data_IF_627052397662
#
_entry.id   IF_627052397662
#
_cell.length_a   1.000
_cell.length_b   1.000
_cell.length_c   1.000
_cell.angle_alpha   90.00
_cell.angle_beta   90.00
_cell.angle_gamma   90.00
#
_symmetry.space_group_name_H-M   'P 1'
#
loop_
_entity.id
_entity.type
_entity.pdbx_description
1 polymer ?
#
# COMPACT_ATOMS: atom_id res chain seq x y z
N UNK A 1 -8.02 -11.71 -4.70
CA UNK A 1 -9.21 -12.23 -3.92
C UNK A 1 -10.02 -12.73 -4.59
N UNK A 2 -10.34 -14.06 -4.85
CA UNK A 2 -11.64 -14.85 -5.56
C UNK A 2 -13.00 -14.52 -5.55
N UNK A 3 -13.22 -14.46 -3.78
CA UNK A 3 -14.40 -14.48 -3.32
C UNK A 3 -14.54 -12.94 -2.58
N UNK A 4 -13.66 -12.19 -1.71
CA UNK A 4 -14.09 -10.71 -1.79
C UNK A 4 -13.36 -10.06 -3.28
N UNK A 5 -14.54 -9.41 -3.95
CA UNK A 5 -14.56 -8.97 -4.90
C UNK A 5 -15.08 -7.42 -4.97
N UNK A 6 -14.60 -6.35 -5.73
CA UNK A 6 -16.05 -5.65 -6.34
C UNK A 6 -16.88 -5.53 -6.70
N UNK A 7 -18.29 -4.84 -6.49
CA UNK A 7 -19.42 -5.46 -6.93
C UNK A 7 -19.52 -5.71 -8.04
N UNK A 8 -18.94 -4.49 -9.11
CA UNK A 8 -18.86 -4.56 -10.27
C UNK A 8 -18.31 -6.15 -11.59
N UNK A 9 -17.60 -6.76 -10.50
CA UNK A 9 -16.92 -7.95 -10.97
C UNK A 9 -18.38 -9.20 -10.63
N UNK A 10 -19.37 -9.12 -10.27
CA UNK A 10 -20.36 -9.71 -9.82
C UNK A 10 -21.11 -10.13 -11.37
N UNK A 11 -21.49 -9.57 -11.89
CA UNK A 11 -22.49 -9.44 -12.89
C UNK A 11 -21.32 -8.83 -14.37
N UNK A 12 -20.30 -9.15 -14.13
CA UNK A 12 -19.30 -8.55 -15.61
C UNK A 12 -19.30 -9.95 -16.74
N UNK A 13 -19.87 -8.76 -17.69
CA UNK A 13 -19.32 -9.56 -19.21
C UNK A 13 -18.26 -9.60 -19.57
N UNK A 14 -17.12 -11.10 -19.42
CA UNK A 14 -15.84 -11.19 -19.64
C UNK A 14 -15.07 -10.38 -20.96
N UNK A 15 -16.27 -9.95 -21.99
CA UNK A 15 -16.51 -9.13 -23.13
C UNK A 15 -15.74 -7.93 -23.29
N UNK A 16 -16.14 -6.97 -22.02
CA UNK A 16 -16.25 -5.71 -21.96
C UNK A 16 -14.99 -5.83 -20.66
N UNK A 17 -14.75 -4.05 -20.93
CA UNK A 17 -13.65 -4.07 -19.54
C UNK A 17 -14.80 -3.34 -18.62
N UNK A 18 -14.14 -4.41 -17.16
CA UNK A 18 -14.82 -3.35 -15.75
C UNK A 18 -13.96 -2.16 -14.87
N UNK A 19 -14.26 -1.34 -14.57
CA UNK A 19 -13.56 -0.35 -13.97
C UNK A 19 -14.43 -0.32 -12.45
N UNK A 20 -13.28 -0.09 -11.76
CA UNK A 20 -13.74 0.30 -10.15
C UNK A 20 -12.47 1.19 -9.67
N UNK A 21 -12.88 1.36 -8.58
CA UNK A 21 -11.88 2.40 -7.85
C UNK A 21 -11.32 1.87 -6.46
N UNK A 22 -11.46 0.10 -6.20
CA UNK A 22 -11.25 -0.48 -5.75
C UNK A 22 -9.78 -1.82 -5.67
N UNK A 23 -9.20 -1.58 -7.40
CA UNK A 23 -7.85 -2.23 -7.29
C UNK A 23 -6.38 -1.74 -6.10
N UNK A 24 -6.73 -0.81 -5.61
CA UNK A 24 -5.80 -0.38 -4.42
C UNK A 24 -5.44 -1.36 -3.46
N UNK A 25 -6.87 -1.53 -2.89
CA UNK A 25 -7.29 -2.68 -2.00
C UNK A 25 -7.05 -4.04 -2.53
N UNK A 26 -7.50 -4.32 -3.54
CA UNK A 26 -7.99 -6.01 -4.28
C UNK A 26 -6.44 -6.01 -4.44
N UNK A 27 -5.88 -5.68 -5.16
CA UNK A 27 -4.60 -5.85 -4.98
C UNK A 27 -2.90 -5.26 -4.11
N UNK A 28 -3.82 -3.98 -3.69
CA UNK A 28 -2.17 -3.55 -2.93
C UNK A 28 -2.26 -4.11 -1.68
N UNK A 29 -3.58 -4.36 -1.00
CA UNK A 29 -3.70 -5.40 0.17
C UNK A 29 -3.28 -6.85 -0.51
N UNK A 30 -3.29 -7.41 -1.03
CA UNK A 30 -2.46 -8.81 -1.47
C UNK A 30 -1.15 -8.34 -1.84
N UNK A 31 -0.38 -7.14 -2.46
CA UNK A 31 0.93 -7.25 -2.58
C UNK A 31 1.42 -6.48 -0.89
N UNK A 32 1.12 -6.40 -0.24
CA UNK A 32 1.66 -6.03 1.02
C UNK A 32 1.80 -7.22 1.79
N UNK A 33 0.34 -7.87 1.91
CA UNK A 33 0.70 -9.95 2.28
C UNK A 33 1.53 -10.29 1.58
N UNK A 34 1.88 -10.30 0.24
CA UNK A 34 2.76 -11.30 -0.10
C UNK A 34 4.20 -11.36 0.41
N UNK A 35 4.96 -10.01 0.69
CA UNK A 35 6.21 -10.09 1.44
C UNK A 35 6.10 -10.61 2.82
N UNK A 36 5.12 -9.76 3.39
CA UNK A 36 4.45 -9.95 4.91
C UNK A 36 4.15 -11.37 5.17
N UNK A 37 3.70 -12.12 4.51
CA UNK A 37 2.94 -13.73 4.43
C UNK A 37 4.55 -14.63 4.80
N UNK A 38 5.91 -14.15 3.41
CA UNK A 38 6.78 -15.00 3.89
C UNK A 38 7.59 -14.75 5.32
N UNK A 39 7.51 -13.38 6.03
CA UNK A 39 8.15 -13.00 6.70
C UNK A 39 7.67 -13.86 7.83
N UNK A 40 6.14 -13.63 7.78
CA UNK A 40 5.29 -14.85 8.94
C UNK A 40 5.53 -15.91 9.13
N UNK A 41 5.89 -16.23 7.92
CA UNK A 41 6.17 -17.83 7.60
C UNK A 41 7.57 -18.08 8.27
N UNK A 42 8.40 -17.68 8.15
CA UNK A 42 9.79 -17.21 8.92
C UNK A 42 10.98 -17.80 7.19
N UNK A 43 10.14 -17.65 6.49
CA UNK A 43 10.69 -18.40 4.72
C UNK A 43 11.69 -16.96 4.75
N UNK A 44 11.44 -15.88 5.35
CA UNK A 44 12.82 -14.47 5.02
C UNK A 44 13.22 -14.27 6.45
N UNK A 45 13.69 -13.31 7.19
CA UNK A 45 14.30 -12.99 8.08
C UNK A 45 13.47 -11.66 7.87
N UNK A 46 13.73 -10.70 8.84
CA UNK A 46 12.78 -9.18 9.20
C UNK A 46 13.94 -8.31 8.30
N UNK A 47 14.87 -8.34 8.47
CA UNK A 47 16.05 -7.46 7.41
C UNK A 47 15.60 -7.88 5.64
N UNK A 48 15.40 -8.92 5.40
CA UNK A 48 14.86 -9.34 4.13
C UNK A 48 13.82 -8.97 3.85
N UNK A 49 12.69 -8.90 5.07
CA UNK A 49 11.44 -8.40 4.47
C UNK A 49 11.48 -6.56 4.78
N UNK A 50 12.39 -6.02 5.53
CA UNK A 50 12.57 -4.60 5.33
C UNK A 50 13.28 -3.99 4.22
N UNK A 51 14.45 -5.00 3.62
CA UNK A 51 14.52 -4.26 2.20
C UNK A 51 13.77 -4.90 1.21
N UNK A 52 12.64 -5.45 1.06
CA UNK A 52 11.84 -5.40 0.30
C UNK A 52 10.93 -4.48 0.43
N UNK A 53 10.30 -4.13 1.41
CA UNK A 53 9.78 -2.70 1.61
C UNK A 53 10.80 -1.57 1.25
N UNK A 54 11.94 -1.91 1.22
CA UNK A 54 12.80 -0.50 1.00
C UNK A 54 12.65 -0.21 -0.42
N UNK A 55 12.60 -1.47 -1.57
CA UNK A 55 12.27 -1.41 -2.70
C UNK A 55 11.18 -1.28 -3.17
N UNK A 56 10.01 -1.62 -2.62
CA UNK A 56 8.73 -0.68 -2.95
C UNK A 56 8.60 0.50 -2.71
N UNK A 57 9.41 1.10 -1.72
CA UNK A 57 9.34 2.40 -1.56
C UNK A 57 10.61 3.51 -3.05
N UNK A 58 11.04 2.76 -2.72
CA UNK A 58 12.18 3.21 -4.17
C UNK A 58 11.39 3.30 -5.19
N UNK A 59 10.31 2.48 -5.85
CA UNK A 59 9.93 2.34 -6.94
C UNK A 59 8.53 3.41 -6.80
N UNK A 60 7.95 3.61 -5.44
CA UNK A 60 6.63 4.65 -5.67
C UNK A 60 7.68 5.82 -5.95
N UNK A 61 8.68 5.88 -4.81
CA UNK A 61 9.56 7.50 -4.54
C UNK A 61 10.16 8.22 -6.03
N UNK A 62 10.10 6.75 -7.22
CA UNK A 62 11.31 6.94 -8.65
C UNK A 62 9.98 7.82 -9.54
N UNK A 63 8.61 7.34 -9.27
CA UNK A 63 7.52 7.35 -10.04
C UNK A 63 6.86 8.90 -9.97
N UNK A 64 7.58 9.43 -10.54
CA UNK A 64 6.62 10.82 -10.77
C UNK A 64 4.93 11.02 -10.91
N UNK A 65 4.53 9.86 -11.54
CA UNK A 65 3.06 9.66 -11.89
C UNK A 65 2.57 10.11 -10.49
N UNK A 66 3.32 10.01 -9.30
CA UNK A 66 2.54 9.22 -7.50
C UNK A 66 1.83 10.97 -7.38
N UNK A 67 2.68 12.36 -8.49
CA UNK A 67 1.99 13.26 -8.29
C UNK A 67 1.27 13.68 -8.82
N UNK A 68 1.01 13.04 -9.89
CA UNK A 68 0.15 13.24 -11.49
C UNK A 68 -1.10 12.76 -11.28
N UNK A 69 -1.43 10.92 -10.97
CA UNK A 69 -2.81 10.53 -10.91
C UNK A 69 -2.80 9.91 -9.35
N UNK A 70 -3.99 10.29 -8.92
CA UNK A 70 -4.43 9.46 -7.60
C UNK A 70 -4.66 8.01 -7.53
N UNK A 71 -4.48 7.66 -6.01
CA UNK A 71 -4.44 5.94 -6.22
C UNK A 71 -6.25 5.39 -6.48
N UNK A 72 -7.46 6.03 -6.50
CA UNK A 72 -8.63 5.90 -7.07
C UNK A 72 -8.35 5.71 -8.36
N UNK A 73 -7.95 7.07 -9.17
CA UNK A 73 -7.88 7.33 -10.79
C UNK A 73 -7.00 6.15 -11.28
N UNK A 74 -6.22 5.62 -11.00
CA UNK A 74 -5.09 4.69 -10.72
C UNK A 74 -5.90 3.26 -11.13
N UNK A 75 -6.80 2.95 -10.09
CA UNK A 75 -7.61 1.91 -10.30
C UNK A 75 -8.23 1.34 -11.11
N UNK A 76 -9.30 2.79 -11.54
CA UNK A 76 -10.10 2.97 -12.40
C UNK A 76 -10.13 2.84 -13.45
N UNK A 77 -8.51 4.19 -13.92
CA UNK A 77 -7.94 3.54 -15.32
C UNK A 77 -6.92 2.48 -15.82
N UNK A 78 -7.20 1.49 -14.87
CA UNK A 78 -6.29 0.45 -14.84
C UNK A 78 -6.45 -0.28 -16.66
N UNK A 79 -7.34 -0.41 -17.19
CA UNK A 79 -7.38 -1.33 -18.53
C UNK A 79 -6.93 -0.31 -19.09
N UNK A 80 -7.40 1.01 -19.10
CA UNK A 80 -6.59 2.19 -20.24
C UNK A 80 -5.35 2.86 -20.10
N UNK A 81 -4.69 2.82 -18.67
CA UNK A 81 -3.31 3.48 -18.65
C UNK A 81 -2.71 2.22 -18.36
N UNK A 82 -3.00 1.32 -17.14
CA UNK A 82 -1.71 0.72 -16.84
C UNK A 82 -1.65 -0.80 -17.23
N UNK A 83 -2.74 -1.39 -17.73
CA UNK A 83 -2.09 -1.98 -18.82
C UNK A 83 -1.53 -1.74 -20.64
N UNK A 84 -1.94 -0.29 -20.75
CA UNK A 84 -1.38 -0.04 -22.06
C UNK A 84 -0.51 1.09 -22.08
N UNK A 85 0.76 1.00 -21.16
CA UNK A 85 1.83 1.93 -20.88
C UNK A 85 2.54 2.25 -21.99
N UNK A 86 2.41 3.71 -22.26
CA UNK A 86 3.87 4.32 -23.06
C UNK A 86 4.90 4.29 -22.69
N UNK A 87 6.07 5.18 -22.98
CA UNK A 87 7.37 5.59 -22.77
C UNK A 87 7.45 6.54 -21.38
N UNK A 88 6.21 7.55 -21.50
CA UNK A 88 5.66 8.28 -20.09
C UNK A 88 5.08 7.91 -19.39
N UNK A 89 4.82 6.31 -19.28
CA UNK A 89 4.39 5.99 -17.91
C UNK A 89 4.69 6.52 -16.20
N UNK A 90 6.05 6.37 -16.39
CA UNK A 90 6.96 6.37 -15.03
C UNK A 90 6.34 8.22 -14.58
N UNK A 91 6.10 8.71 -15.72
CA UNK A 91 6.16 10.63 -15.33
C UNK A 91 4.22 10.80 -15.32
N UNK A 92 3.59 9.64 -15.78
CA UNK A 92 2.55 10.12 -15.39
C UNK A 92 1.54 9.34 -14.37
N UNK A 93 1.63 7.98 -14.66
CA UNK A 93 0.90 7.37 -13.94
C UNK A 93 1.39 6.49 -12.39
N UNK A 94 0.54 5.95 -11.39
CA UNK A 94 1.25 5.61 -10.49
C UNK A 94 0.90 3.81 -9.98
N UNK A 95 1.12 3.11 -9.92
CA UNK A 95 0.99 1.84 -9.67
C UNK A 95 0.32 1.75 -8.78
N UNK A 96 -1.42 1.15 -8.60
CA UNK A 96 -2.65 0.92 -7.41
C UNK A 96 -1.74 -0.47 -6.64
N UNK A 97 -0.57 -1.25 -7.07
CA UNK A 97 -0.13 -2.39 -6.55
C UNK A 97 1.16 -1.76 -5.62
N UNK A 98 1.58 -1.11 -6.26
CA UNK A 98 2.75 -0.57 -5.84
C UNK A 98 2.16 0.89 -4.42
N UNK A 99 2.23 1.57 -4.83
CA UNK A 99 1.21 2.67 -3.87
C UNK A 99 -0.02 2.19 -3.00
N UNK A 100 -0.48 1.04 -3.39
CA UNK A 100 -1.94 -0.04 -3.13
C UNK A 100 -0.98 -0.46 -1.39
N UNK A 101 0.15 -0.76 -1.51
CA UNK A 101 0.64 -1.94 -0.96
C UNK A 101 1.44 -0.79 0.25
N UNK A 102 1.37 0.12 0.24
CA UNK A 102 2.20 1.01 0.88
C UNK A 102 0.64 1.52 1.69
N UNK A 103 0.15 2.14 1.31
CA UNK A 103 -1.15 2.66 1.54
C UNK A 103 -1.82 1.69 2.40
N UNK A 104 -2.05 0.46 1.93
CA UNK A 104 -2.78 -0.64 3.35
C UNK A 104 -1.46 -0.86 4.35
N UNK A 105 0.23 -0.48 4.49
CA UNK A 105 0.94 -1.02 5.51
C UNK A 105 0.78 0.33 6.15
N UNK A 106 0.37 1.66 5.50
CA UNK A 106 -0.21 3.04 6.27
C UNK A 106 -1.39 2.76 7.59
N UNK A 107 -2.17 1.62 6.40
CA UNK A 107 -4.09 1.51 6.93
C UNK A 107 -3.77 0.57 8.61
N UNK A 108 -2.62 -0.25 7.96
CA UNK A 108 -2.74 -1.50 9.14
C UNK A 108 -1.90 -0.54 10.53
N UNK A 109 -0.87 0.40 9.88
CA UNK A 109 -0.07 1.03 11.51
C UNK A 109 -1.27 1.70 11.94
N UNK A 110 -2.45 2.88 11.29
CA UNK A 110 -3.04 3.76 11.49
C UNK A 110 -3.98 2.93 12.53
N UNK A 111 -4.45 1.72 12.40
CA UNK A 111 -5.62 0.88 13.03
C UNK A 111 -4.91 0.45 14.40
N UNK A 112 -4.09 -0.01 14.42
CA UNK A 112 -3.26 -0.32 15.56
C UNK A 112 -3.23 1.06 16.53
N UNK A 113 -2.52 2.14 15.61
CA UNK A 113 -2.26 2.99 16.98
C UNK A 113 -3.64 3.44 17.51
N UNK A 114 -4.39 3.98 16.48
CA UNK A 114 -6.02 4.57 17.39
C UNK A 114 -6.64 3.34 17.75
N UNK A 115 -6.52 2.30 17.91
CA UNK A 115 -7.25 1.14 18.67
C UNK A 115 -6.75 0.25 19.75
N UNK A 116 -4.69 1.21 20.20
CA UNK A 116 -3.84 0.76 20.93
C UNK A 116 -3.62 -0.56 20.88
N UNK A 117 -3.69 -1.06 19.40
CA UNK A 117 -3.82 -2.77 19.05
C UNK A 117 -4.69 -3.63 18.87
N UNK A 118 -5.67 -3.23 19.37
CA UNK A 118 -7.05 -3.77 19.26
C UNK A 118 -7.25 -4.18 17.98
N UNK A 119 -7.39 -3.57 17.29
CA UNK A 119 -8.20 -3.68 15.38
C UNK A 119 -6.33 -3.62 14.43
N UNK A 120 -6.30 -4.28 13.87
CA UNK A 120 -5.40 -4.76 12.93
C UNK A 120 -5.84 -5.13 11.43
N UNK A 121 -5.06 -4.52 10.61
CA UNK A 121 -5.42 -4.82 9.27
C UNK A 121 -5.59 -6.63 8.93
N UNK A 122 -5.26 -7.56 9.75
CA UNK A 122 -5.59 -8.88 9.62
C UNK A 122 -7.20 -9.25 10.49
N UNK A 123 -7.49 -8.43 11.29
CA UNK A 123 -8.94 -8.53 11.27
C UNK A 123 -9.81 -7.59 10.78
N UNK A 124 -9.75 -6.39 9.97
CA UNK A 124 -9.90 -5.64 8.72
C UNK A 124 -10.34 -7.18 7.43
N UNK A 125 -9.13 -7.83 7.32
CA UNK A 125 -9.42 -8.75 6.86
C UNK A 125 -10.35 -9.95 6.61
N UNK A 126 -10.28 -10.67 8.22
CA UNK A 126 -11.36 -11.40 8.40
C UNK A 126 -13.00 -10.72 8.27
N UNK A 127 -12.66 -10.14 8.83
CA UNK A 127 -14.35 -9.66 8.71
C UNK A 127 -15.02 -9.14 7.59
N UNK A 128 -13.99 -8.24 6.34
CA UNK A 128 -14.24 -8.28 4.93
C UNK A 128 -14.74 -9.79 4.71
N UNK A 129 -13.61 -11.31 5.19
CA UNK A 129 -14.22 -12.32 4.88
C UNK A 129 -15.45 -12.79 5.25
N UNK A 130 -16.22 -12.43 6.56
CA UNK A 130 -17.04 -12.79 7.60
C UNK A 130 -18.06 -12.14 6.65
N UNK A 131 -18.13 -10.81 6.10
CA UNK A 131 -18.91 -9.96 5.70
C UNK A 131 -19.73 -10.14 4.14
N UNK A 132 -18.28 -10.71 3.40
CA UNK A 132 -18.45 -10.51 1.81
C UNK A 132 -17.86 -12.16 1.49
N UNK A 133 -16.42 -12.21 2.13
CA UNK A 133 -16.54 -13.39 1.25
C UNK A 133 -16.97 -14.48 1.43
N UNK A 134 -17.25 -14.89 2.49
CA UNK A 134 -18.25 -16.22 2.71
C UNK A 134 -19.64 -16.04 2.14
N UNK A 135 -19.94 -14.97 2.03
CA UNK A 135 -21.95 -14.59 1.46
C UNK A 135 -21.41 -14.20 0.19
N UNK A 136 -20.37 -14.32 -0.48
CA UNK A 136 -20.11 -14.09 -2.00
C UNK A 136 -20.73 -13.20 -2.67
N UNK A 137 -20.79 -12.33 -1.39
CA UNK A 137 -21.63 -10.72 -1.50
C UNK A 137 -20.53 -9.75 -2.26
N UNK A 138 -20.47 -8.88 -3.44
CA UNK A 138 -19.32 -7.48 -3.96
C UNK A 138 -19.13 -6.64 -3.06
N UNK A 139 -18.02 -6.16 -2.89
CA UNK A 139 -17.70 -5.41 -2.06
C UNK A 139 -18.14 -3.59 -3.13
N UNK A 140 -19.10 -2.95 -2.25
CA UNK A 140 -18.96 -1.45 -3.01
C UNK A 140 -18.08 -0.84 -3.02
N UNK A 141 -18.11 0.45 -3.68
CA UNK A 141 -17.04 1.34 -3.96
C UNK A 141 -16.89 1.83 -2.40
N UNK A 142 -17.61 2.34 -1.31
CA UNK A 142 -17.01 2.87 -0.13
C UNK A 142 -17.32 2.32 1.19
N UNK A 143 -17.82 1.27 0.74
CA UNK A 143 -17.53 -0.17 2.06
C UNK A 143 -16.94 -0.56 2.57
N UNK A 144 -15.45 -0.37 2.00
CA UNK A 144 -14.07 -0.61 2.81
C UNK A 144 -13.34 0.42 3.60
N UNK A 145 -14.23 1.65 3.31
CA UNK A 145 -13.79 2.70 4.00
C UNK A 145 -14.57 2.44 5.41
N UNK A 146 -15.73 2.87 5.09
CA UNK A 146 -16.95 2.37 6.17
C UNK A 146 -16.90 1.29 6.97
N UNK A 147 -16.13 0.13 6.46
CA UNK A 147 -15.99 -0.96 7.65
C UNK A 147 -14.94 -1.19 8.14
N UNK A 148 -13.90 -0.11 8.07
CA UNK A 148 -12.51 0.35 8.63
C UNK A 148 -12.56 1.09 9.77
N UNK A 149 -13.55 2.13 9.30
CA UNK A 149 -14.31 3.55 10.24
C UNK A 149 -14.99 2.56 11.83
N UNK A 150 -15.84 1.56 11.00
CA UNK A 150 -16.70 1.06 11.90
C UNK A 150 -16.28 -0.03 13.18
N UNK A 151 -15.22 -0.70 12.24
CA UNK A 151 -14.01 -1.42 12.92
C UNK A 151 -13.99 -0.87 14.86
N UNK A 152 -13.12 0.48 13.93
CA UNK A 152 -12.37 1.24 14.73
C UNK A 152 -12.62 2.21 15.44
N UNK A 153 -14.48 2.62 15.43
CA UNK A 153 -15.55 3.32 15.87
C UNK A 153 -15.02 4.96 15.74
N UNK A 154 -14.15 5.45 15.01
CA UNK A 154 -14.05 6.37 14.36
C UNK A 154 -13.63 6.57 13.28
N UNK A 155 -14.22 8.19 12.80
CA UNK A 155 -13.44 8.36 11.04
C UNK A 155 -11.96 8.16 10.92
N UNK A 156 -11.63 7.79 9.74
CA UNK A 156 -10.64 7.94 9.02
C UNK A 156 -10.71 8.21 7.42
N UNK A 157 -11.60 9.26 7.34
CA UNK A 157 -12.10 10.60 6.21
C UNK A 157 -10.65 11.24 5.94
N UNK A 158 -9.75 11.53 6.51
CA UNK A 158 -8.71 12.35 6.04
C UNK A 158 -7.31 11.67 5.95
N UNK A 159 -7.38 10.27 6.42
CA UNK A 159 -6.75 9.10 5.83
C UNK A 159 -7.24 8.69 4.49
N UNK A 160 -8.55 8.42 4.26
CA UNK A 160 -8.50 7.89 2.87
C UNK A 160 -8.34 9.25 1.68
N UNK A 161 -8.99 10.33 2.11
CA UNK A 161 -9.09 11.45 1.58
C UNK A 161 -7.43 11.79 1.06
N UNK A 162 -6.31 11.99 1.92
CA UNK A 162 -4.82 12.42 1.54
C UNK A 162 -4.70 10.71 0.88
N UNK A 163 -4.67 9.51 1.50
CA UNK A 163 -3.81 8.30 0.73
C UNK A 163 -4.65 8.00 -0.45
N UNK A 164 -5.97 8.24 -0.87
CA UNK A 164 -6.50 7.63 -2.12
C UNK A 164 -7.06 8.70 -3.11
N UNK A 165 -7.27 9.63 -2.74
CA UNK A 165 -7.84 11.01 -3.37
C UNK A 165 -7.03 12.09 -3.78
N UNK A 166 -6.00 12.06 -2.77
CA UNK A 166 -5.22 13.22 -3.27
C UNK A 166 -3.57 12.89 -3.89
N UNK A 167 -3.18 13.67 -4.54
CA UNK A 167 -1.78 13.68 -5.05
C UNK A 167 -0.50 14.18 -4.68
N UNK A 168 -1.04 14.09 -3.04
CA UNK A 168 -0.23 14.25 -1.86
C UNK A 168 0.87 13.28 -1.51
N UNK A 169 1.81 13.75 -1.17
CA UNK A 169 2.86 12.37 -0.71
C UNK A 169 2.39 11.74 0.70
N UNK A 170 2.54 10.45 0.87
CA UNK A 170 1.98 9.04 1.47
C UNK A 170 3.32 10.09 3.34
N UNK A 171 2.51 10.04 4.33
CA UNK A 171 3.78 10.36 5.49
C UNK A 171 4.26 9.02 5.83
N UNK A 172 5.02 8.60 5.24
CA UNK A 172 5.76 7.33 5.61
C UNK A 172 6.40 7.13 6.14
N UNK A 173 7.17 8.37 6.35
CA UNK A 173 8.10 8.61 7.63
C UNK A 173 7.46 8.51 9.14
N UNK A 174 6.42 9.28 9.06
CA UNK A 174 5.28 8.88 9.71
C UNK A 174 5.04 7.79 10.58
N UNK A 175 4.52 7.24 9.52
CA UNK A 175 4.16 5.86 9.87
C UNK A 175 5.49 4.47 10.10
N UNK A 176 6.44 4.88 9.95
CA UNK A 176 7.46 3.77 9.90
C UNK A 176 8.07 4.18 11.56
N UNK A 177 8.17 5.92 11.71
CA UNK A 177 8.59 5.48 13.10
C UNK A 177 7.83 5.28 14.62
N UNK A 178 6.66 5.05 13.69
CA UNK A 178 5.78 4.26 15.10
C UNK A 178 5.95 2.68 15.41
N UNK A 179 7.01 2.13 14.01
CA UNK A 179 7.49 0.62 13.97
C UNK A 179 9.00 0.95 15.17
N UNK A 180 9.32 1.80 15.26
CA UNK A 180 10.84 2.56 15.53
C UNK A 180 11.48 2.04 14.20
N UNK A 181 11.43 2.38 13.12
CA UNK A 181 12.18 2.31 11.74
C UNK A 181 12.07 3.77 11.38
N UNK A 182 13.09 4.28 11.07
CA UNK A 182 14.16 5.31 10.69
C UNK A 182 13.67 5.21 9.04
N UNK A 183 13.12 6.59 8.12
CA UNK A 183 13.41 6.42 6.73
C UNK A 183 14.00 7.36 6.40
N UNK A 184 14.60 7.56 5.33
CA UNK A 184 15.64 9.12 4.59
C UNK A 184 14.98 8.90 3.44
N UNK A 185 15.09 9.73 2.09
CA UNK A 185 15.48 9.82 1.24
C UNK A 185 17.01 9.83 1.27
N UNK A 186 17.78 9.70 -0.10
CA UNK A 186 18.84 9.98 -0.56
C UNK A 186 18.87 10.14 -2.12
N UNK A 187 20.42 10.06 -2.50
CA UNK A 187 20.47 10.54 -3.69
C UNK A 187 20.45 9.18 -4.81
N UNK A 188 20.44 8.94 -5.82
CA UNK A 188 20.48 7.24 -5.52
C UNK A 188 22.16 7.67 -6.28
N UNK A 189 22.61 5.94 -6.13
CA UNK A 189 23.93 5.95 -6.81
C UNK A 189 24.34 5.77 -7.97
N UNK A 190 23.17 4.86 -8.57
CA UNK A 190 23.12 4.53 -9.93
C UNK A 190 21.65 3.88 -10.07
N UNK A 191 21.57 3.77 -11.37
CA UNK A 191 20.63 3.16 -12.16
C UNK A 191 19.97 1.72 -11.74
N UNK A 192 20.17 1.23 -11.19
CA UNK A 192 20.34 0.06 -10.66
C UNK A 192 20.02 -0.02 -8.96
N UNK A 193 20.20 0.96 -8.14
CA UNK A 193 20.20 0.88 -7.22
C UNK A 193 18.40 1.05 -6.98
N UNK A 194 18.33 0.07 -5.88
CA UNK A 194 16.95 -0.74 -4.98
C UNK A 194 16.43 0.28 -3.95
N UNK A 195 17.06 1.09 -3.72
CA UNK A 195 17.32 1.44 -2.26
C UNK A 195 17.92 0.37 -1.52
N UNK A 196 17.95 0.51 0.42
CA UNK A 196 18.39 -0.31 1.36
C UNK A 196 17.55 -0.39 2.44
N UNK A 197 17.68 -1.31 3.01
CA UNK A 197 17.79 -1.36 4.41
C UNK A 197 19.34 -1.41 5.50
N UNK A 198 19.29 -0.79 6.19
CA UNK A 198 20.93 -0.79 7.25
C UNK A 198 20.28 -1.35 8.75
N UNK A 199 21.09 -1.66 9.23
CA UNK A 199 20.70 -2.00 10.80
C UNK A 199 21.22 -0.73 11.59
N UNK A 200 20.71 -0.35 12.89
CA UNK A 200 20.97 1.10 13.62
C UNK A 200 22.36 0.49 14.04
N UNK A 201 22.72 -0.27 14.31
CA UNK A 201 24.45 -1.04 14.78
C UNK A 201 25.02 -0.35 13.58
N UNK A 202 25.19 -0.14 12.17
CA UNK A 202 26.06 -0.10 11.49
C UNK A 202 26.10 1.59 11.00
N UNK A 203 25.14 2.49 11.49
CA UNK A 203 24.35 3.76 11.39
C UNK A 203 25.86 4.69 12.52
N UNK A 204 26.94 4.24 12.90
CA UNK A 204 28.11 4.70 13.46
C UNK A 204 29.52 5.27 12.77
N UNK A 205 29.02 4.68 11.47
CA UNK A 205 29.89 5.05 10.24
C UNK A 205 28.61 6.33 9.33
N UNK A 206 27.95 6.40 9.46
CA UNK A 206 27.00 7.44 8.81
C UNK A 206 26.25 8.92 10.06
N UNK A 207 27.71 9.44 9.64
CA UNK A 207 27.41 10.71 10.68
C UNK A 207 26.34 11.61 11.07
N UNK A 208 25.18 11.42 11.98
CA UNK A 208 24.24 12.59 12.39
C UNK A 208 22.93 12.09 11.90
N UNK A 209 22.29 11.21 13.10
CA UNK A 209 20.96 11.08 13.17
C UNK A 209 19.99 9.97 13.00
N UNK A 210 19.58 9.47 13.40
CA UNK A 210 19.07 8.24 13.46
C UNK A 210 18.20 7.31 12.74
N UNK A 211 18.63 6.09 11.96
CA UNK A 211 17.92 5.11 11.53
C UNK A 211 16.82 5.00 10.22
N UNK A 212 16.68 4.57 9.49
CA UNK A 212 17.20 3.76 8.54
C UNK A 212 16.53 3.41 7.61
N UNK A 213 15.91 3.49 6.99
CA UNK A 213 15.09 2.68 5.37
C UNK A 213 15.88 3.98 4.28
N UNK A 214 17.14 3.27 3.90
CA UNK A 214 17.72 4.46 3.18
C UNK A 214 17.08 3.61 1.69
N UNK A 215 16.35 4.67 0.78
CA UNK A 215 15.88 4.76 -0.15
C UNK A 215 16.64 5.74 -1.17
N UNK A 216 16.75 4.88 -2.19
CA UNK A 216 17.38 5.74 -3.70
C UNK A 216 16.49 6.28 -4.44
#
# INVERSE_FOLDING_TARGET
MKRIRPLVFQQNDLSEEVHTTLLWAFEGITSYYDDLALFRSKLITIENYLQLLAENLTRLYRSQGRFRQTLVDSSFDAWTRFYKQDENAPNAIVSYYTKGAIVALGLDIVLRQKSHNKVTLDDFMRRLWVDYGKKEIGVAEDDLEKLAEQMLGESLHDFFQLCLRSNQELPVETWLRHLGIGFRLRQEENPADQGTFVKYEDLSEVSGSNSVLTLG
#
